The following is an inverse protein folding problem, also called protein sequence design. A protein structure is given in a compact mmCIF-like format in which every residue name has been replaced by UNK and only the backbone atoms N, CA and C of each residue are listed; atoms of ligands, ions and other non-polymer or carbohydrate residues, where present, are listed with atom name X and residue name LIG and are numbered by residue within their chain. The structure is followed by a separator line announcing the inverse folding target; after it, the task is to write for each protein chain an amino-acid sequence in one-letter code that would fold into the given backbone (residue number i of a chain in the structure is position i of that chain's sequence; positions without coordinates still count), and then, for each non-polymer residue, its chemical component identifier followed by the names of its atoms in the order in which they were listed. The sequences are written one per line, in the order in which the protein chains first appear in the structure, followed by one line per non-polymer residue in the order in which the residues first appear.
data_IF_309941205862
#
_entry.id   IF_309941205862
#
_cell.length_a   1.000
_cell.length_b   1.000
_cell.length_c   1.000
_cell.angle_alpha   90.00
_cell.angle_beta   90.00
_cell.angle_gamma   90.00
#
_symmetry.space_group_name_H-M   'P 1'
#
loop_
_entity.id
_entity.type
_entity.pdbx_description
1 polymer ?
#
# COMPACT_ATOMS: atom_id res chain seq x y z
N UNK A 1 -12.03 7.34 -56.45
CA UNK A 1 -12.22 6.87 -55.28
C UNK A 1 -10.89 5.63 -54.97
N UNK A 2 -10.66 6.21 -53.41
CA UNK A 2 -10.12 4.94 -52.48
C UNK A 2 -10.25 5.36 -50.75
N UNK A 3 -11.47 4.77 -50.88
CA UNK A 3 -11.89 4.68 -49.07
C UNK A 3 -11.35 3.18 -48.52
N UNK A 4 -9.79 2.99 -48.21
CA UNK A 4 -9.14 2.01 -48.01
C UNK A 4 -8.04 1.99 -46.88
N UNK A 5 -8.04 3.43 -45.93
CA UNK A 5 -7.24 3.94 -45.18
C UNK A 5 -7.43 3.75 -43.66
N UNK A 6 -7.66 1.93 -43.59
CA UNK A 6 -7.40 1.02 -42.04
C UNK A 6 -7.52 2.07 -40.91
N UNK A 7 -8.90 1.85 -40.57
CA UNK A 7 -9.14 2.20 -39.27
C UNK A 7 -8.01 1.93 -38.22
N UNK A 8 -7.78 0.90 -38.48
CA UNK A 8 -6.96 -0.34 -37.44
C UNK A 8 -5.70 1.41 -37.22
N UNK A 9 -4.89 1.92 -38.32
CA UNK A 9 -4.01 2.89 -38.21
C UNK A 9 -4.15 3.67 -37.04
N UNK A 10 -5.82 4.22 -37.30
CA UNK A 10 -5.59 5.40 -36.30
C UNK A 10 -5.84 4.99 -35.02
N UNK A 11 -6.45 4.17 -34.32
CA UNK A 11 -6.76 3.54 -33.09
C UNK A 11 -5.12 3.16 -32.54
N UNK A 12 -4.22 2.82 -33.18
CA UNK A 12 -2.70 2.86 -32.44
C UNK A 12 -1.86 4.16 -32.27
N UNK A 13 -2.09 5.24 -33.08
CA UNK A 13 -1.92 6.04 -32.88
C UNK A 13 -2.32 7.05 -31.29
N UNK A 14 -3.39 6.67 -31.12
CA UNK A 14 -4.01 7.91 -30.13
C UNK A 14 -3.61 6.64 -28.72
N UNK A 15 -3.61 5.58 -28.76
CA UNK A 15 -3.55 4.61 -27.60
C UNK A 15 -1.67 5.43 -27.48
N UNK A 16 -0.98 5.16 -28.26
CA UNK A 16 0.13 5.58 -28.61
C UNK A 16 0.47 7.39 -27.87
N UNK A 17 0.20 8.12 -28.43
CA UNK A 17 -0.31 9.50 -27.73
C UNK A 17 -0.32 9.82 -26.70
N UNK A 18 -1.59 8.85 -26.00
CA UNK A 18 -1.98 8.96 -24.48
C UNK A 18 -1.08 8.55 -24.03
N UNK A 19 -0.50 7.60 -24.21
CA UNK A 19 0.46 6.77 -23.42
C UNK A 19 1.75 7.75 -22.97
N UNK A 20 2.56 7.79 -24.26
CA UNK A 20 3.37 9.19 -24.00
C UNK A 20 3.01 10.58 -23.24
N UNK A 21 1.80 10.63 -23.89
CA UNK A 21 1.30 12.14 -22.90
C UNK A 21 1.28 12.17 -21.26
N UNK A 22 0.77 10.86 -20.90
CA UNK A 22 0.65 10.79 -19.63
C UNK A 22 2.09 10.47 -18.53
N UNK A 23 2.96 10.02 -19.64
CA UNK A 23 4.45 9.67 -18.85
C UNK A 23 5.17 11.11 -18.95
N UNK A 24 4.66 12.01 -20.04
CA UNK A 24 5.56 13.27 -19.77
C UNK A 24 4.58 14.38 -18.79
N UNK A 25 3.56 13.97 -18.78
CA UNK A 25 2.69 14.88 -17.46
C UNK A 25 3.18 14.52 -16.14
N UNK A 26 3.53 13.18 -15.63
CA UNK A 26 4.10 13.29 -14.29
C UNK A 26 5.31 13.21 -14.72
N UNK A 27 5.91 13.35 -15.38
CA UNK A 27 7.72 13.44 -15.25
C UNK A 27 7.32 15.44 -15.02
N UNK A 28 6.78 16.04 -15.64
CA UNK A 28 6.90 17.63 -15.00
C UNK A 28 6.08 18.30 -14.28
N UNK A 29 5.64 17.16 -13.37
CA UNK A 29 5.27 17.09 -11.55
C UNK A 29 5.75 17.12 -10.59
N UNK A 30 6.95 16.12 -11.21
CA UNK A 30 8.18 15.90 -10.23
C UNK A 30 9.58 16.72 -9.56
N UNK A 31 9.59 18.56 -10.49
CA UNK A 31 10.50 18.42 -10.28
C UNK A 31 10.40 19.89 -9.18
N UNK A 32 10.30 19.23 -7.84
CA UNK A 32 10.31 20.62 -6.59
C UNK A 32 11.80 20.90 -6.96
N UNK A 33 12.48 22.10 -7.69
CA UNK A 33 13.73 22.27 -6.95
C UNK A 33 13.86 22.94 -5.72
N UNK A 34 14.11 22.16 -4.59
CA UNK A 34 14.53 22.02 -3.45
C UNK A 34 15.66 22.48 -2.98
N UNK A 35 16.49 23.50 -3.11
CA UNK A 35 17.88 24.09 -2.96
C UNK A 35 18.30 23.67 -1.46
N UNK A 36 19.92 23.55 -1.53
CA UNK A 36 20.65 23.41 -0.29
C UNK A 36 20.76 21.90 0.02
N UNK A 37 21.41 21.08 -0.07
CA UNK A 37 22.65 20.52 0.54
C UNK A 37 23.41 21.52 1.17
N UNK A 38 23.54 21.43 2.56
CA UNK A 38 24.81 19.88 2.86
C UNK A 38 24.54 18.96 4.43
N UNK A 39 25.44 17.92 4.14
CA UNK A 39 26.10 17.43 5.28
C UNK A 39 25.28 16.84 6.61
N UNK A 40 25.60 15.63 5.81
CA UNK A 40 25.36 14.23 7.19
C UNK A 40 26.21 14.11 7.95
N UNK A 41 26.03 13.80 9.19
CA UNK A 41 27.12 12.67 10.17
C UNK A 41 26.05 11.95 10.59
N UNK A 42 26.60 10.78 9.54
CA UNK A 42 26.45 9.36 10.75
C UNK A 42 27.12 9.36 11.79
N UNK A 43 26.06 8.93 12.83
CA UNK A 43 25.67 8.35 13.97
C UNK A 43 24.51 7.45 14.44
N UNK A 44 25.46 7.02 15.36
CA UNK A 44 24.69 5.33 15.73
C UNK A 44 23.27 5.70 16.35
N UNK A 45 22.15 4.21 16.15
CA UNK A 45 21.10 4.74 17.49
C UNK A 45 19.38 4.45 16.68
N UNK A 46 19.15 3.11 16.66
CA UNK A 46 18.36 2.72 16.74
C UNK A 46 17.36 3.70 17.86
N UNK A 47 16.24 4.21 17.40
CA UNK A 47 14.91 4.69 18.43
C UNK A 47 13.95 3.89 17.13
N UNK A 48 13.86 2.48 18.17
CA UNK A 48 12.34 1.70 18.17
C UNK A 48 11.04 2.47 18.83
N UNK A 49 10.18 2.15 17.81
CA UNK A 49 8.62 2.87 18.79
C UNK A 49 8.54 4.07 18.15
N UNK A 50 8.37 4.83 16.84
CA UNK A 50 7.18 5.71 17.14
C UNK A 50 5.99 4.47 16.65
N UNK A 51 5.14 4.55 17.87
CA UNK A 51 3.49 4.24 17.27
C UNK A 51 2.85 5.68 16.78
N UNK A 52 3.35 5.09 15.45
CA UNK A 52 2.89 6.70 14.41
C UNK A 52 1.54 6.99 14.62
N UNK A 53 1.05 8.09 15.19
CA UNK A 53 -0.15 8.59 15.53
C UNK A 53 -0.90 8.77 13.65
N UNK A 54 -0.23 8.23 12.62
CA UNK A 54 -0.56 8.26 11.38
C UNK A 54 -0.32 6.71 10.61
N UNK A 55 -0.53 5.80 11.14
CA UNK A 55 -0.60 4.47 11.40
C UNK A 55 -2.13 3.95 10.91
N UNK A 56 -3.11 4.24 9.12
CA UNK A 56 -3.80 4.06 8.91
C UNK A 56 -4.83 2.97 8.93
N UNK A 57 -3.94 1.80 9.80
CA UNK A 57 -4.52 0.73 10.42
C UNK A 57 -5.21 0.87 12.01
N UNK A 58 -4.70 1.79 12.59
CA UNK A 58 -5.31 2.36 13.69
C UNK A 58 -6.71 2.85 13.78
N UNK A 59 -7.26 3.32 12.53
CA UNK A 59 -8.64 4.09 12.26
C UNK A 59 -9.22 3.20 11.28
N UNK A 60 -8.39 1.88 10.79
CA UNK A 60 -9.48 1.04 10.04
C UNK A 60 -10.38 0.45 10.25
N UNK A 61 -11.82 0.66 9.41
CA UNK A 61 -13.04 0.41 9.51
C UNK A 61 -12.92 -0.93 8.84
N UNK A 62 -14.22 -1.87 9.03
CA UNK A 62 -14.55 -2.63 8.09
C UNK A 62 -14.28 -2.61 6.54
N UNK A 63 -14.89 -1.48 6.52
CA UNK A 63 -14.86 -1.19 4.84
C UNK A 63 -13.44 -0.86 4.40
N UNK A 64 -12.52 -0.22 5.12
CA UNK A 64 -11.13 0.00 4.98
C UNK A 64 -10.51 -1.45 4.91
N UNK A 65 -10.39 -2.40 5.75
CA UNK A 65 -9.97 -3.47 5.70
C UNK A 65 -10.58 -4.17 4.62
N UNK A 66 -11.72 -4.59 3.87
CA UNK A 66 -11.83 -5.16 2.48
C UNK A 66 -11.71 -4.53 1.41
N UNK A 67 -11.22 -3.07 1.71
CA UNK A 67 -9.92 -2.47 0.50
C UNK A 67 -8.94 -2.77 0.23
N UNK A 68 -8.66 -2.83 1.84
CA UNK A 68 -6.95 -2.83 1.65
C UNK A 68 -6.27 -4.24 1.52
N UNK A 69 -7.38 -4.96 2.27
CA UNK A 69 -6.43 -6.54 2.82
C UNK A 69 -7.27 -7.73 1.54
N UNK A 70 -6.51 -8.03 0.60
CA UNK A 70 -6.84 -8.36 -0.66
C UNK A 70 -7.15 -10.09 -0.37
N UNK A 71 -8.51 -10.70 -0.66
CA UNK A 71 -8.56 -12.08 -0.20
C UNK A 71 -8.64 -12.61 1.05
N UNK A 72 -7.62 -13.65 1.38
CA UNK A 72 -7.38 -14.01 3.11
C UNK A 72 -6.23 -13.42 3.19
N UNK A 73 -6.00 -12.22 3.29
CA UNK A 73 -4.61 -11.62 3.78
C UNK A 73 -5.29 -10.81 4.92
N UNK A 74 -6.22 -10.77 5.50
CA UNK A 74 -6.16 -10.09 6.74
C UNK A 74 -6.04 -11.27 7.72
N UNK A 75 -6.74 -12.30 7.62
CA UNK A 75 -6.93 -14.05 8.54
C UNK A 75 -5.31 -14.39 8.13
N UNK A 76 -4.40 -14.63 7.05
CA UNK A 76 -3.48 -14.77 7.24
C UNK A 76 -2.59 -14.20 8.18
N UNK A 77 -2.60 -12.86 8.10
CA UNK A 77 -1.65 -11.68 8.86
C UNK A 77 -2.12 -11.76 10.50
N UNK A 78 -3.52 -11.90 10.55
CA UNK A 78 -3.80 -11.63 12.20
C UNK A 78 -4.38 -12.56 12.74
N UNK A 79 -5.26 -14.18 12.07
CA UNK A 79 -5.66 -15.22 12.84
C UNK A 79 -5.15 -16.46 12.69
N UNK A 80 -4.77 -17.20 13.51
CA UNK A 80 -3.75 -18.09 13.95
C UNK A 80 -4.87 -19.46 14.10
N UNK A 81 -5.94 -19.71 12.66
CA UNK A 81 -6.57 -20.44 12.49
C UNK A 81 -5.81 -21.62 11.44
N UNK A 82 -6.27 -22.65 12.50
CA UNK A 82 -4.97 -23.84 11.47
C UNK A 82 -5.58 -24.04 9.62
N UNK A 83 -6.60 -22.98 9.09
CA UNK A 83 -6.85 -23.11 7.92
C UNK A 83 -6.23 -22.10 7.15
N UNK A 84 -5.22 -20.98 7.79
CA UNK A 84 -4.41 -20.22 7.95
C UNK A 84 -3.14 -20.25 8.38
N UNK A 85 -2.06 -21.25 7.53
CA UNK A 85 -0.99 -21.53 8.02
C UNK A 85 -0.07 -19.92 8.55
N UNK A 86 0.01 -19.10 7.43
CA UNK A 86 0.40 -17.74 7.59
C UNK A 86 1.90 -17.98 6.79
N UNK A 87 1.67 -18.94 5.46
CA UNK A 87 2.74 -18.70 5.47
C UNK A 87 2.63 -17.77 3.90
N UNK A 88 1.48 -16.92 3.39
CA UNK A 88 1.42 -15.76 2.80
C UNK A 88 1.56 -14.78 3.49
N UNK A 89 1.52 -14.50 4.77
CA UNK A 89 1.74 -13.11 5.65
C UNK A 89 2.70 -11.97 4.95
N UNK A 90 4.39 -12.53 4.47
CA UNK A 90 4.93 -11.81 3.87
C UNK A 90 4.30 -11.16 2.62
N UNK A 91 4.28 -11.76 1.74
CA UNK A 91 3.30 -11.20 0.51
C UNK A 91 1.95 -10.43 0.92
N UNK A 92 0.93 -11.01 1.44
CA UNK A 92 0.13 -10.03 2.43
C UNK A 92 0.13 -8.86 2.60
N UNK A 93 1.03 -8.56 3.33
CA UNK A 93 1.96 -7.55 4.10
C UNK A 93 2.43 -6.75 3.05
N UNK A 94 3.36 -7.14 2.32
CA UNK A 94 3.46 -5.86 0.93
C UNK A 94 2.53 -5.62 0.23
N UNK A 95 1.97 -6.43 -0.13
CA UNK A 95 0.33 -6.32 -0.95
C UNK A 95 -0.50 -4.79 -0.21
N UNK A 96 -0.96 -5.39 1.04
CA UNK A 96 -1.96 -4.62 1.85
C UNK A 96 -0.98 -3.32 1.81
N UNK A 97 0.62 -3.56 1.96
CA UNK A 97 0.93 -2.21 2.70
C UNK A 97 1.05 -0.79 1.16
N UNK A 98 0.92 -2.15 -0.44
CA UNK A 98 0.86 -0.84 -1.23
C UNK A 98 -0.27 -0.25 -1.64
N UNK A 99 -1.32 -1.16 -0.98
CA UNK A 99 -3.13 -0.44 -1.10
C UNK A 99 -3.10 0.45 -0.42
N UNK A 100 -2.53 0.87 1.17
CA UNK A 100 -3.33 1.50 1.99
C UNK A 100 -1.84 2.68 1.89
N UNK A 101 -0.99 2.59 0.58
CA UNK A 101 0.05 3.56 0.47
C UNK A 101 -0.86 4.21 -0.81
N UNK A 102 -1.10 3.52 -1.39
CA UNK A 102 -1.89 4.13 -2.52
C UNK A 102 -3.06 4.74 -2.60
N UNK A 103 -3.98 4.67 -1.22
CA UNK A 103 -4.77 5.38 -0.94
C UNK A 103 -4.64 6.84 0.33
N UNK A 104 -3.94 6.22 1.43
CA UNK A 104 -3.78 7.02 2.33
C UNK A 104 -2.30 7.59 2.00
N UNK A 105 -1.34 7.96 1.04
CA UNK A 105 -0.16 8.31 0.85
C UNK A 105 0.65 7.74 2.17
N UNK A 106 0.69 7.19 2.81
CA UNK A 106 1.50 6.49 4.16
C UNK A 106 1.92 5.17 3.83
N UNK A 107 3.12 5.15 4.04
CA UNK A 107 4.06 3.68 3.82
C UNK A 107 4.44 3.14 4.95
N UNK A 108 3.43 1.97 5.02
CA UNK A 108 3.75 0.84 6.01
C UNK A 108 5.04 -0.09 5.91
N UNK A 109 5.60 0.09 6.93
CA UNK A 109 6.49 -1.65 7.16
C UNK A 109 5.74 -2.80 7.37
N UNK A 110 6.46 -4.00 7.74
CA UNK A 110 5.73 -5.10 8.02
C UNK A 110 5.51 -5.24 9.62
N UNK A 111 6.62 -4.45 10.55
CA UNK A 111 6.30 -4.16 11.78
C UNK A 111 5.02 -3.24 12.30
N UNK A 112 4.67 -2.31 11.41
CA UNK A 112 3.12 -1.61 11.27
C UNK A 112 1.87 -2.30 11.91
N UNK A 113 1.97 -3.45 11.21
CA UNK A 113 0.58 -4.51 11.09
C UNK A 113 0.28 -5.11 12.13
N UNK A 114 1.73 -5.77 12.74
CA UNK A 114 1.41 -6.10 13.97
C UNK A 114 1.84 -5.43 15.53
N UNK A 115 1.70 -4.36 15.47
CA UNK A 115 1.96 -3.19 16.74
C UNK A 115 0.65 -3.82 17.66
N UNK A 116 0.63 -3.62 19.14
CA UNK A 116 -0.18 -4.44 19.86
C UNK A 116 -1.53 -3.39 19.80
N UNK A 117 -1.08 -2.07 19.58
CA UNK A 117 -2.40 -1.21 19.06
C UNK A 117 -3.21 -1.82 18.04
N UNK A 118 -2.71 -1.85 17.17
CA UNK A 118 -3.34 -2.30 15.69
C UNK A 118 -4.29 -3.85 16.04
N UNK A 119 -3.36 -4.77 16.88
CA UNK A 119 -3.65 -5.74 16.83
C UNK A 119 -5.03 -5.66 17.97
N UNK A 120 -4.99 -4.64 18.79
CA UNK A 120 -6.50 -4.96 19.66
C UNK A 120 -7.74 -3.62 19.44
N UNK A 121 -6.96 -2.78 18.00
CA UNK A 121 -7.92 -2.19 17.22
C UNK A 121 -8.86 -2.96 16.57
N UNK A 122 -8.00 -4.09 15.78
CA UNK A 122 -8.70 -5.19 15.12
C UNK A 122 -9.73 -5.95 15.82
N UNK A 123 -9.32 -6.10 16.95
CA UNK A 123 -9.98 -7.36 18.29
C UNK A 123 -11.10 -6.37 18.24
N UNK A 124 -11.59 -5.01 18.42
CA UNK A 124 -12.56 -4.76 18.00
C UNK A 124 -13.48 -4.65 17.67
N UNK A 125 -12.92 -4.44 16.23
CA UNK A 125 -13.46 -4.23 15.25
C UNK A 125 -14.06 -5.31 14.36
N UNK A 126 -13.38 -6.57 14.50
CA UNK A 126 -13.74 -8.15 14.53
C UNK A 126 -13.96 -9.47 15.34
N UNK A 127 -14.29 -8.94 16.56
CA UNK A 127 -14.46 -9.38 17.80
C UNK A 127 -13.15 -10.17 18.71
N UNK A 128 -13.12 -10.26 19.71
CA UNK A 128 -11.91 -10.85 20.23
C UNK A 128 -12.22 -12.41 20.64
N UNK A 129 -13.05 -12.67 20.12
CA UNK A 129 -13.56 -14.15 20.14
C UNK A 129 -12.19 -15.05 19.31
N UNK A 130 -12.11 -14.85 18.44
CA UNK A 130 -11.35 -15.61 17.61
C UNK A 130 -9.69 -15.61 18.00
N UNK A 131 -8.81 -16.59 17.44
CA UNK A 131 -7.23 -16.81 17.80
C UNK A 131 -6.72 -15.92 17.10
N UNK A 132 -6.07 -14.62 17.85
CA UNK A 132 -5.44 -13.56 16.80
C UNK A 132 -3.74 -13.89 17.37
N UNK A 133 -3.30 -13.86 15.94
CA UNK A 133 -1.56 -13.71 16.10
C UNK A 133 -1.61 -12.35 16.75
N UNK A 134 -0.40 -13.13 17.93
CA UNK A 134 0.59 -11.75 18.40
C UNK A 134 1.87 -11.97 17.78
#
# INVERSE_FOLDING_TARGET
MPKFFTLTNTICLLVGGFVVGTVIYVNTTTIHFGSDAPTAPADAGAPAVQARSGNPLLKATQADVAEWFPGTCFAEIYMQDPSYNGGLVEGCIEKTAQEIKAQTGVALGASDFRTPEVISHFKSVYGAENPWRI
#
